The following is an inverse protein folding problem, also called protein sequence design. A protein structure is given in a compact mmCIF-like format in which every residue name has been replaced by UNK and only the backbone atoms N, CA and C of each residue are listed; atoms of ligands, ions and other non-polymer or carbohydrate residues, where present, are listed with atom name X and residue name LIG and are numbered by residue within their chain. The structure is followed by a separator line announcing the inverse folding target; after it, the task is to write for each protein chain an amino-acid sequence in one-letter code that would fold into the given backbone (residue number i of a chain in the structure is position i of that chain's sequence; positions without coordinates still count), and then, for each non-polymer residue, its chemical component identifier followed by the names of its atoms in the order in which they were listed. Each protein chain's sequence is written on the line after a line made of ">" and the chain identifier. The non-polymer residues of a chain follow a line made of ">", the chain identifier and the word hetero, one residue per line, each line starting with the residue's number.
data_IF_530832809830
#
_entry.id   IF_530832809830
#
_cell.length_a   1.000
_cell.length_b   1.000
_cell.length_c   1.000
_cell.angle_alpha   90.00
_cell.angle_beta   90.00
_cell.angle_gamma   90.00
#
_symmetry.space_group_name_H-M   'P 1'
#
loop_
_entity.id
_entity.type
_entity.pdbx_description
1 polymer ?
#
# COMPACT_ATOMS: atom_id res chain seq x y z
N UNK A 1 -11.01 -83.76 -36.65
CA UNK A 1 -11.45 -83.59 -35.76
C UNK A 1 -10.19 -82.80 -34.73
N UNK A 2 -9.12 -82.13 -34.72
CA UNK A 2 -8.44 -81.31 -34.44
C UNK A 2 -8.38 -79.63 -34.66
N UNK A 3 -8.75 -79.05 -36.01
CA UNK A 3 -9.15 -78.34 -36.97
C UNK A 3 -10.21 -77.66 -36.32
N UNK A 4 -11.62 -78.49 -36.32
CA UNK A 4 -13.09 -78.27 -35.90
C UNK A 4 -13.03 -77.51 -34.58
N UNK A 5 -12.14 -78.24 -33.57
CA UNK A 5 -12.15 -77.56 -32.08
C UNK A 5 -11.78 -76.02 -31.70
N UNK A 6 -10.61 -75.63 -32.82
CA UNK A 6 -9.81 -74.27 -32.81
C UNK A 6 -10.56 -73.32 -33.03
N UNK A 7 -11.58 -73.76 -33.84
CA UNK A 7 -12.48 -72.07 -34.45
C UNK A 7 -13.90 -72.21 -33.72
N UNK A 8 -14.41 -72.38 -33.31
CA UNK A 8 -15.39 -73.17 -31.97
C UNK A 8 -14.90 -72.03 -30.62
N UNK A 9 -13.50 -71.68 -30.20
CA UNK A 9 -13.03 -71.34 -28.80
C UNK A 9 -12.66 -69.98 -29.40
N UNK A 10 -12.59 -69.49 -30.60
CA UNK A 10 -12.63 -67.91 -31.32
C UNK A 10 -13.37 -66.95 -30.95
N UNK A 11 -14.67 -67.01 -31.31
CA UNK A 11 -15.74 -66.47 -30.56
C UNK A 11 -15.93 -66.75 -29.44
N UNK A 12 -15.73 -67.30 -28.40
CA UNK A 12 -16.18 -67.60 -26.94
C UNK A 12 -15.20 -66.80 -26.29
N UNK A 13 -14.06 -66.42 -26.89
CA UNK A 13 -12.98 -65.37 -26.40
C UNK A 13 -13.76 -63.61 -26.62
N UNK A 14 -14.38 -63.57 -27.17
CA UNK A 14 -14.64 -62.25 -28.12
C UNK A 14 -15.91 -61.63 -26.68
N UNK A 15 -16.80 -62.71 -26.63
CA UNK A 15 -18.14 -62.54 -25.20
C UNK A 15 -17.79 -61.92 -23.99
N UNK A 16 -16.24 -62.37 -23.46
CA UNK A 16 -15.71 -61.90 -22.04
C UNK A 16 -15.17 -60.56 -22.14
N UNK A 17 -15.00 -59.92 -23.16
CA UNK A 17 -14.19 -58.65 -23.12
C UNK A 17 -15.61 -57.25 -22.87
N UNK A 18 -16.62 -57.67 -22.77
CA UNK A 18 -17.50 -56.85 -22.56
C UNK A 18 -17.90 -55.96 -21.47
N UNK A 19 -17.47 -56.50 -20.40
CA UNK A 19 -18.21 -55.39 -18.91
C UNK A 19 -16.86 -55.07 -18.36
N UNK A 20 -16.32 -53.79 -19.36
CA UNK A 20 -15.85 -52.66 -18.83
C UNK A 20 -16.58 -51.91 -17.96
N UNK A 21 -16.69 -51.30 -16.69
CA UNK A 21 -17.21 -50.26 -15.96
C UNK A 21 -17.40 -48.99 -16.76
N UNK A 22 -18.29 -48.32 -17.65
CA UNK A 22 -18.23 -46.90 -18.37
C UNK A 22 -18.25 -46.32 -16.53
N UNK A 23 -16.76 -46.35 -16.29
CA UNK A 23 -16.30 -44.71 -15.20
C UNK A 23 -17.05 -43.30 -15.95
N UNK A 24 -18.19 -43.00 -15.68
CA UNK A 24 -18.86 -41.90 -15.98
C UNK A 24 -17.56 -40.87 -15.44
N UNK A 25 -16.86 -40.16 -16.65
CA UNK A 25 -16.31 -38.75 -15.77
C UNK A 25 -17.49 -37.94 -15.72
N UNK A 26 -17.80 -37.85 -14.30
CA UNK A 26 -18.34 -36.48 -14.43
C UNK A 26 -17.27 -35.47 -14.81
N UNK A 27 -17.74 -34.32 -15.54
CA UNK A 27 -17.21 -33.55 -15.81
C UNK A 27 -16.72 -32.52 -14.75
N UNK A 28 -14.73 -32.55 -14.56
CA UNK A 28 -14.40 -31.05 -13.55
C UNK A 28 -15.30 -30.16 -13.89
N UNK A 29 -16.66 -29.57 -12.78
CA UNK A 29 -16.15 -28.18 -12.87
C UNK A 29 -15.55 -27.52 -13.30
N UNK A 30 -15.06 -26.95 -14.09
CA UNK A 30 -14.20 -26.10 -14.78
C UNK A 30 -14.07 -24.89 -13.73
N UNK A 31 -13.88 -24.76 -12.53
CA UNK A 31 -13.78 -23.70 -11.49
C UNK A 31 -13.66 -22.33 -12.07
N UNK A 32 -14.33 -21.61 -12.94
CA UNK A 32 -14.10 -20.10 -13.69
C UNK A 32 -13.35 -19.36 -12.68
N UNK A 33 -12.29 -19.01 -12.21
CA UNK A 33 -11.55 -17.98 -11.63
C UNK A 33 -11.84 -16.36 -11.38
N UNK A 34 -12.05 -16.12 -10.62
CA UNK A 34 -12.46 -14.59 -10.50
C UNK A 34 -11.10 -13.66 -10.97
N UNK A 35 -11.23 -13.19 -12.07
CA UNK A 35 -9.75 -12.52 -12.69
C UNK A 35 -10.09 -11.11 -12.27
N UNK A 36 -9.06 -10.50 -11.01
CA UNK A 36 -8.46 -9.21 -10.42
C UNK A 36 -7.45 -8.23 -10.89
N UNK A 37 -7.63 -7.32 -11.61
CA UNK A 37 -6.33 -6.64 -11.62
C UNK A 37 -6.22 -5.53 -10.65
N UNK A 38 -5.12 -5.58 -10.30
CA UNK A 38 -4.73 -5.15 -8.50
C UNK A 38 -3.81 -3.82 -9.31
N UNK A 39 -3.62 -2.52 -8.92
CA UNK A 39 -3.49 -1.51 -9.40
C UNK A 39 -2.59 -0.91 -8.17
N UNK A 40 -0.67 -1.20 -7.47
CA UNK A 40 -0.28 -0.63 -6.30
C UNK A 40 0.51 -0.01 -6.73
N UNK A 41 0.37 0.98 -6.06
CA UNK A 41 1.09 2.14 -5.77
C UNK A 41 2.47 2.07 -5.60
N UNK A 42 3.02 0.68 -5.47
CA UNK A 42 4.85 1.13 -5.25
C UNK A 42 5.29 0.07 -4.52
N UNK A 43 6.43 -0.02 -4.17
CA UNK A 43 7.06 -0.85 -3.04
C UNK A 43 8.05 0.09 -1.91
N UNK A 44 7.30 1.28 -1.64
CA UNK A 44 7.84 2.41 -1.53
C UNK A 44 8.58 2.09 0.44
N UNK A 45 7.50 1.26 0.97
CA UNK A 45 7.98 0.78 1.82
C UNK A 45 7.40 -0.41 2.54
N UNK A 46 8.58 -1.09 3.98
CA UNK A 46 7.86 -2.52 4.12
C UNK A 46 6.34 -2.73 4.20
N UNK A 47 5.67 -1.80 4.82
CA UNK A 47 4.16 -2.03 5.00
C UNK A 47 3.37 -2.33 3.22
N UNK A 48 4.14 -1.57 2.51
CA UNK A 48 3.42 -1.47 0.97
C UNK A 48 3.77 -2.75 0.53
N UNK A 49 4.83 -3.29 0.94
CA UNK A 49 5.87 -4.73 0.46
C UNK A 49 4.69 -5.75 1.78
N UNK A 50 4.43 -5.89 2.66
CA UNK A 50 3.52 -6.94 3.39
C UNK A 50 2.04 -6.50 2.92
N UNK A 51 1.10 -5.60 2.53
CA UNK A 51 0.41 -5.08 1.71
C UNK A 51 -0.38 -5.90 0.34
N UNK A 52 1.04 -6.11 -0.29
CA UNK A 52 1.46 -6.52 -1.81
C UNK A 52 0.93 -8.04 -1.77
N UNK A 53 1.57 -8.29 -0.50
CA UNK A 53 2.05 -10.56 -0.59
C UNK A 53 0.84 -10.59 0.17
N UNK A 54 0.04 -9.73 1.37
CA UNK A 54 -1.57 -10.22 1.47
C UNK A 54 -2.05 -10.11 0.60
N UNK A 55 -2.35 -9.01 -0.37
CA UNK A 55 -2.66 -9.34 -1.77
C UNK A 55 -2.69 -10.75 -2.36
N UNK A 56 -1.90 -11.04 -2.74
CA UNK A 56 -1.46 -11.59 -3.83
C UNK A 56 -1.70 -13.19 -3.13
N UNK A 57 -1.45 -13.59 -1.67
CA UNK A 57 -2.14 -14.77 -0.80
C UNK A 57 -3.46 -14.95 -0.84
N UNK A 58 -4.23 -13.54 -0.84
CA UNK A 58 -5.52 -13.77 -0.79
C UNK A 58 -6.72 -13.93 -1.94
N UNK A 59 -5.34 -13.00 -2.97
CA UNK A 59 -6.67 -13.42 -4.23
C UNK A 59 -5.31 -14.51 -5.05
N UNK A 60 -5.15 -15.60 -4.62
CA UNK A 60 -4.84 -16.70 -5.03
C UNK A 60 -5.64 -17.90 -5.84
N UNK A 61 -5.15 -18.24 -6.93
CA UNK A 61 -5.67 -19.49 -7.79
C UNK A 61 -6.78 -20.47 -6.43
N UNK A 62 -6.03 -20.69 -5.27
CA UNK A 62 -6.14 -21.69 -4.00
C UNK A 62 -7.67 -21.01 -3.55
N UNK A 63 -7.78 -19.68 -3.86
CA UNK A 63 -8.66 -19.13 -2.87
C UNK A 63 -9.64 -18.56 -4.21
N UNK A 64 -9.92 -19.05 -5.41
CA UNK A 64 -10.67 -19.02 -6.80
C UNK A 64 -10.53 -17.90 -7.79
N UNK A 65 -9.51 -17.43 -7.30
CA UNK A 65 -9.49 -15.45 -8.20
C UNK A 65 -8.13 -16.27 -9.13
N UNK A 66 -7.85 -15.33 -10.36
CA UNK A 66 -6.62 -14.96 -10.98
C UNK A 66 -6.06 -13.52 -10.68
N UNK A 67 -4.96 -13.26 -9.97
CA UNK A 67 -4.34 -11.74 -10.02
C UNK A 67 -3.57 -11.05 -11.56
N UNK A 68 -3.73 -10.23 -11.95
CA UNK A 68 -3.41 -9.61 -12.37
C UNK A 68 -2.54 -8.33 -11.78
N UNK A 69 -1.64 -8.28 -11.51
CA UNK A 69 -0.60 -8.03 -10.67
C UNK A 69 -0.18 -6.48 -11.29
N UNK A 70 -0.12 -5.02 -11.15
CA UNK A 70 1.02 -3.80 -11.79
C UNK A 70 1.58 -3.00 -10.39
N UNK A 71 2.64 -3.00 -10.64
CA UNK A 71 3.08 -1.59 -10.18
C UNK A 71 3.21 -0.63 -10.32
N UNK A 72 3.04 0.59 -9.79
CA UNK A 72 3.20 2.04 -10.44
C UNK A 72 4.36 2.65 -10.47
N UNK A 73 5.06 1.84 -9.56
CA UNK A 73 6.36 2.27 -9.34
C UNK A 73 5.74 3.88 -8.59
N UNK A 74 5.06 4.49 -7.81
CA UNK A 74 4.66 5.60 -6.98
C UNK A 74 4.11 6.45 -8.31
N UNK A 75 4.19 6.13 -9.31
CA UNK A 75 3.36 7.21 -10.86
C UNK A 75 1.98 6.81 -11.09
N UNK A 76 1.38 8.34 -10.91
CA UNK A 76 -0.15 8.00 -11.22
C UNK A 76 -0.76 7.19 -12.94
N UNK A 77 0.51 8.09 -13.93
CA UNK A 77 0.10 7.41 -14.91
C UNK A 77 0.02 6.24 -15.63
N UNK A 78 1.10 5.78 -14.76
CA UNK A 78 1.12 3.68 -14.61
C UNK A 78 0.23 3.15 -14.53
N UNK A 79 -0.96 3.50 -13.13
CA UNK A 79 -2.01 3.27 -12.87
C UNK A 79 -3.00 3.33 -13.97
N UNK A 80 -3.28 4.79 -14.79
CA UNK A 80 -3.56 4.94 -15.84
C UNK A 80 -3.60 3.55 -16.89
N UNK A 81 -2.79 3.76 -17.31
CA UNK A 81 -2.11 2.67 -18.12
C UNK A 81 -2.82 0.93 -17.61
N UNK A 82 -2.26 0.87 -16.28
CA UNK A 82 -2.72 -0.79 -15.80
C UNK A 82 -4.02 -0.93 -15.97
N UNK A 83 -5.10 0.04 -15.64
CA UNK A 83 -6.42 0.15 -15.30
C UNK A 83 -6.90 -0.07 -16.96
N UNK A 84 -6.28 0.49 -18.22
CA UNK A 84 -6.86 0.49 -19.48
C UNK A 84 -6.46 -1.06 -19.87
N UNK A 85 -5.26 -1.57 -19.29
CA UNK A 85 -4.84 -2.95 -19.46
C UNK A 85 -6.08 -3.65 -18.93
N UNK A 86 -6.22 -3.45 -17.78
CA UNK A 86 -6.89 -4.53 -16.85
C UNK A 86 -8.70 -4.59 -17.95
N UNK A 87 -9.30 -3.20 -18.28
CA UNK A 87 -10.49 -3.34 -18.92
C UNK A 87 -10.61 -3.99 -20.43
N UNK A 88 -8.66 -3.90 -20.91
CA UNK A 88 -8.70 -4.32 -22.37
C UNK A 88 -8.79 -6.29 -22.33
N UNK A 89 -8.35 -6.38 -20.62
CA UNK A 89 -8.41 -8.04 -20.74
C UNK A 89 -9.83 -8.45 -20.02
N UNK A 90 -10.82 -7.63 -19.99
CA UNK A 90 -12.05 -7.77 -19.72
C UNK A 90 -12.14 -8.46 -17.95
N UNK A 91 -11.26 -7.56 -17.04
CA UNK A 91 -11.13 -8.26 -15.58
C UNK A 91 -12.98 -8.30 -15.14
N UNK A 92 -12.97 -9.23 -13.96
CA UNK A 92 -14.23 -9.31 -13.04
C UNK A 92 -14.52 -8.30 -12.34
N UNK A 93 -13.43 -7.49 -11.69
CA UNK A 93 -12.90 -6.42 -10.73
C UNK A 93 -11.65 -5.99 -11.08
N UNK A 94 -11.33 -4.58 -10.81
CA UNK A 94 -10.33 -3.64 -10.49
C UNK A 94 -9.99 -3.23 -9.23
N UNK A 95 -9.14 -3.91 -8.37
CA UNK A 95 -8.76 -3.18 -7.20
C UNK A 95 -7.70 -1.56 -7.61
N UNK A 96 -7.18 -1.25 -7.41
CA UNK A 96 -6.58 0.46 -6.95
C UNK A 96 -6.59 0.90 -5.75
N UNK A 97 -5.14 0.60 -5.13
CA UNK A 97 -4.15 1.89 -4.19
C UNK A 97 -4.04 2.70 -4.95
N UNK A 98 -4.66 4.06 -4.62
CA UNK A 98 -3.88 5.42 -5.54
C UNK A 98 -2.53 5.73 -5.08
N UNK A 99 -2.00 6.39 -5.93
CA UNK A 99 -0.93 7.03 -5.55
C UNK A 99 -1.35 8.63 -5.11
N UNK A 100 -2.62 9.12 -5.92
CA UNK A 100 -2.91 10.46 -5.56
C UNK A 100 -3.84 10.42 -5.70
N UNK A 101 -5.14 11.48 -4.46
CA UNK A 101 -6.39 11.68 -4.35
C UNK A 101 -6.96 12.06 -6.22
N UNK A 102 -6.45 12.94 -6.51
CA UNK A 102 -7.28 13.36 -7.66
C UNK A 102 -6.92 12.69 -9.21
N UNK A 103 -7.45 13.26 -10.15
CA UNK A 103 -7.57 13.14 -11.58
C UNK A 103 -7.84 11.64 -12.11
N UNK A 104 -8.65 10.96 -10.91
CA UNK A 104 -9.31 9.83 -11.61
C UNK A 104 -10.36 9.74 -12.12
N UNK A 105 -11.25 10.68 -11.91
CA UNK A 105 -12.44 10.77 -12.99
C UNK A 105 -12.55 9.71 -14.31
N UNK A 106 -11.79 10.22 -15.41
CA UNK A 106 -11.99 9.76 -16.52
C UNK A 106 -11.56 7.79 -16.74
N UNK A 107 -10.47 7.55 -15.92
CA UNK A 107 -10.18 6.28 -15.99
C UNK A 107 -11.02 5.72 -15.42
N UNK A 108 -11.45 5.86 -14.43
CA UNK A 108 -12.67 5.40 -13.63
C UNK A 108 -13.95 5.08 -14.38
N UNK A 109 -14.04 6.37 -15.23
CA UNK A 109 -15.34 6.59 -16.29
C UNK A 109 -15.61 5.26 -17.36
N UNK A 110 -14.04 4.98 -17.28
CA UNK A 110 -13.89 3.92 -18.37
C UNK A 110 -13.95 2.76 -18.04
N UNK A 111 -13.42 2.75 -16.94
CA UNK A 111 -13.74 0.85 -16.02
C UNK A 111 -15.53 0.87 -15.81
N UNK A 112 -16.44 1.87 -15.29
CA UNK A 112 -17.70 1.57 -15.02
C UNK A 112 -18.36 1.59 -16.53
N UNK A 113 -17.78 2.28 -17.64
CA UNK A 113 -18.59 2.14 -19.10
C UNK A 113 -18.01 0.56 -19.76
N UNK A 114 -17.70 0.20 -19.16
CA UNK A 114 -16.61 -1.73 -19.45
C UNK A 114 -17.57 -2.33 -18.90
N UNK A 115 -18.54 -2.08 -17.91
CA UNK A 115 -19.01 -2.74 -16.99
C UNK A 115 -18.33 -3.32 -15.74
N UNK A 116 -17.31 -2.71 -15.63
CA UNK A 116 -16.29 -3.68 -14.37
C UNK A 116 -16.01 -2.86 -13.28
N UNK A 117 -16.56 -3.13 -11.62
CA UNK A 117 -16.41 -2.57 -10.72
C UNK A 117 -15.00 -2.50 -10.22
N UNK A 118 -14.93 -0.90 -9.53
CA UNK A 118 -13.56 -0.93 -8.90
C UNK A 118 -13.78 -0.57 -7.82
N UNK A 119 -12.83 -1.15 -6.55
CA UNK A 119 -12.57 -0.91 -5.20
C UNK A 119 -11.26 -0.67 -4.94
N UNK A 120 -10.87 0.75 -4.45
CA UNK A 120 -10.79 1.44 -3.87
C UNK A 120 -9.73 0.83 -2.53
N UNK A 121 -8.35 1.10 -2.32
CA UNK A 121 -7.57 0.44 -1.03
C UNK A 121 -6.42 1.18 -0.66
N UNK A 122 -7.21 0.91 0.73
CA UNK A 122 -5.86 2.28 1.37
C UNK A 122 -6.09 3.57 1.19
N UNK A 123 -5.63 4.24 0.65
CA UNK A 123 -6.01 5.58 0.09
C UNK A 123 -7.14 5.75 -0.59
N UNK A 124 -7.52 7.27 -0.43
CA UNK A 124 -8.77 7.32 -1.30
C UNK A 124 -8.56 8.21 -2.30
N UNK A 125 -9.68 7.97 -3.27
CA UNK A 125 -10.03 9.17 -4.22
C UNK A 125 -10.65 10.23 -4.12
N UNK A 126 -10.58 11.47 -4.65
CA UNK A 126 -11.72 12.40 -4.90
C UNK A 126 -12.32 12.79 -5.99
N UNK A 127 -13.81 12.51 -5.94
CA UNK A 127 -14.13 12.82 -7.38
C UNK A 127 -15.37 13.20 -7.13
N UNK A 128 -16.22 13.85 -8.21
CA UNK A 128 -16.88 14.48 -7.99
C UNK A 128 -18.36 14.08 -8.06
N UNK A 129 -18.28 12.31 -8.73
CA UNK A 129 -19.27 11.39 -8.91
C UNK A 129 -18.72 10.15 -7.98
N UNK A 130 -18.90 9.73 -6.65
CA UNK A 130 -18.65 8.94 -6.09
C UNK A 130 -19.38 6.92 -6.36
N UNK A 131 -20.21 7.33 -7.12
CA UNK A 131 -20.27 6.08 -7.85
C UNK A 131 -19.38 5.61 -8.86
N UNK A 132 -18.43 6.69 -8.94
CA UNK A 132 -17.53 5.92 -10.10
C UNK A 132 -16.25 4.61 -9.06
N UNK A 133 -16.81 4.09 -8.30
CA UNK A 133 -16.28 3.10 -7.45
C UNK A 133 -17.15 2.46 -6.43
N UNK A 134 -17.07 1.05 -6.31
CA UNK A 134 -17.95 0.14 -5.61
C UNK A 134 -17.69 0.42 -3.89
N UNK A 135 -16.56 0.14 -3.55
CA UNK A 135 -16.04 0.37 -1.70
C UNK A 135 -15.31 1.31 -2.10
N UNK A 136 -14.81 1.45 -0.95
CA UNK A 136 -13.42 1.44 -0.44
C UNK A 136 -13.10 0.91 1.18
N UNK A 137 -11.60 0.86 1.16
CA UNK A 137 -11.19 -0.67 2.30
C UNK A 137 -9.90 0.23 2.53
N UNK A 138 -9.95 1.38 3.79
CA UNK A 138 -8.82 1.41 3.95
C UNK A 138 -9.07 2.30 5.73
N UNK A 139 -7.76 2.89 5.96
CA UNK A 139 -7.35 3.59 7.30
C UNK A 139 -8.16 5.40 7.37
N UNK A 140 -8.46 5.45 8.30
CA UNK A 140 -8.67 6.20 8.84
C UNK A 140 -7.66 7.57 9.31
N UNK A 141 -6.67 8.15 8.50
CA UNK A 141 -5.56 8.88 8.73
C UNK A 141 -5.35 9.50 9.39
N UNK A 142 -7.19 10.29 8.99
CA UNK A 142 -6.87 11.76 10.26
C UNK A 142 -6.83 11.63 11.73
N UNK A 143 -8.54 10.21 12.09
CA UNK A 143 -8.13 10.20 13.11
C UNK A 143 -6.54 9.40 14.09
N UNK A 144 -5.79 8.70 12.93
CA UNK A 144 -4.65 7.75 13.32
C UNK A 144 -3.32 9.17 14.32
N UNK A 145 -3.51 10.53 12.81
CA UNK A 145 -2.56 11.53 13.12
C UNK A 145 -3.03 12.22 14.22
N UNK A 146 -4.75 12.52 14.46
CA UNK A 146 -5.32 13.23 15.64
C UNK A 146 -4.89 12.08 16.97
N UNK A 147 -4.56 10.90 17.24
CA UNK A 147 -4.10 10.59 18.07
C UNK A 147 -2.71 10.54 18.14
N UNK A 148 -1.72 10.40 17.30
CA UNK A 148 -0.72 10.60 17.57
C UNK A 148 -0.39 12.54 18.00
N UNK A 149 -1.02 13.65 17.70
CA UNK A 149 -0.56 14.65 17.88
C UNK A 149 -1.02 14.85 19.45
N UNK A 150 -2.32 13.80 19.92
CA UNK A 150 -2.93 14.43 21.35
C UNK A 150 -1.82 13.11 21.96
N UNK A 151 -1.49 12.14 21.97
CA UNK A 151 0.18 11.37 22.63
C UNK A 151 1.78 12.95 22.78
N UNK A 152 1.47 13.39 21.65
CA UNK A 152 2.89 14.02 21.32
C UNK A 152 2.03 15.11 22.83
N UNK A 153 1.24 15.58 23.15
CA UNK A 153 0.94 16.52 23.58
C UNK A 153 0.72 16.12 25.08
N UNK A 154 0.11 15.07 25.79
CA UNK A 154 0.53 14.50 26.64
C UNK A 154 1.57 14.25 27.13
N UNK A 155 2.76 13.96 25.63
CA UNK A 155 4.25 13.16 26.60
C UNK A 155 4.74 14.98 27.04
N UNK A 156 4.91 16.03 25.98
CA UNK A 156 5.63 17.27 26.00
C UNK A 156 4.84 17.77 27.82
N UNK A 157 3.59 17.90 28.04
CA UNK A 157 2.90 18.12 28.86
C UNK A 157 3.24 17.44 30.37
N UNK A 158 3.39 16.55 30.53
CA UNK A 158 4.30 15.41 31.51
C UNK A 158 5.92 15.97 31.65
N UNK A 159 6.63 16.48 30.62
CA UNK A 159 7.98 17.15 30.56
C UNK A 159 7.99 18.70 31.87
N UNK A 160 9.57 18.62 32.84
CA UNK A 160 9.58 19.87 33.88
C UNK A 160 9.04 21.10 32.60
N UNK A 161 9.16 21.27 31.73
CA UNK A 161 9.21 22.61 30.83
C UNK A 161 7.88 22.73 29.89
N UNK A 162 6.59 22.36 30.37
CA UNK A 162 5.87 22.36 29.32
C UNK A 162 5.42 23.78 28.84
N UNK A 163 6.08 24.55 29.23
CA UNK A 163 5.49 26.27 28.34
C UNK A 163 6.83 26.53 27.39
N UNK A 164 7.74 25.94 27.00
CA UNK A 164 8.53 25.75 26.31
C UNK A 164 7.96 25.81 24.91
N UNK A 165 8.95 26.59 24.04
CA UNK A 165 9.03 26.58 22.62
C UNK A 165 9.55 24.67 21.93
N UNK A 166 8.25 24.74 21.41
CA UNK A 166 8.73 23.21 20.55
C UNK A 166 8.77 23.25 18.91
N UNK A 167 10.28 23.00 18.48
CA UNK A 167 10.32 23.42 17.11
C UNK A 167 10.11 21.46 16.19
N UNK A 168 9.35 21.35 15.48
CA UNK A 168 8.83 19.96 14.85
C UNK A 168 9.62 19.94 13.58
N UNK A 169 9.90 18.90 12.78
CA UNK A 169 10.64 19.03 11.62
C UNK A 169 9.24 17.65 11.05
N UNK A 170 8.89 18.10 10.43
CA UNK A 170 7.24 17.15 9.64
C UNK A 170 8.29 16.95 8.59
N UNK A 171 8.14 15.37 8.63
CA UNK A 171 9.16 14.56 7.23
C UNK A 171 7.25 13.87 6.50
N UNK A 172 7.22 14.57 5.65
CA UNK A 172 5.90 14.62 4.81
C UNK A 172 6.13 13.40 3.74
N UNK A 173 4.60 12.06 3.71
CA UNK A 173 4.74 11.08 2.37
C UNK A 173 4.61 11.62 1.12
N UNK A 174 3.92 10.86 0.23
CA UNK A 174 3.85 11.07 -1.25
C UNK A 174 3.12 12.27 -1.28
N UNK A 175 3.28 13.52 -1.80
CA UNK A 175 2.56 14.76 -2.08
C UNK A 175 1.23 14.39 -2.96
N UNK A 176 -0.14 14.63 -1.83
CA UNK A 176 -1.41 14.88 -2.82
C UNK A 176 -1.95 13.39 -2.25
N UNK A 177 -1.20 12.30 -1.90
CA UNK A 177 -1.81 11.02 -1.38
C UNK A 177 -2.33 11.37 -0.43
N UNK A 178 -3.73 10.88 -0.15
CA UNK A 178 -5.01 11.00 1.03
C UNK A 178 -4.42 10.77 2.17
N UNK A 179 -3.24 9.80 2.56
CA UNK A 179 -2.31 9.54 4.05
C UNK A 179 -1.34 10.70 4.42
N UNK A 180 -0.49 11.69 2.90
CA UNK A 180 0.05 12.24 3.64
C UNK A 180 -0.77 13.87 3.87
N UNK A 181 -2.03 14.28 2.96
CA UNK A 181 -3.21 15.41 3.18
C UNK A 181 -3.95 15.31 5.19
N UNK A 182 -3.96 14.35 5.13
CA UNK A 182 -4.43 13.58 6.42
C UNK A 182 -3.86 13.70 7.72
N UNK A 183 -2.79 13.33 7.57
CA UNK A 183 -2.01 13.38 8.43
C UNK A 183 -1.41 14.80 8.63
N UNK A 184 -0.59 15.53 7.31
CA UNK A 184 -0.48 16.88 8.04
C UNK A 184 -1.13 17.96 7.90
N UNK A 185 -2.62 17.56 7.47
CA UNK A 185 -3.29 18.62 8.46
C UNK A 185 -3.23 18.25 9.79
N UNK A 186 -3.80 17.12 10.33
CA UNK A 186 -3.37 17.19 11.67
C UNK A 186 -2.58 17.44 12.59
N UNK A 187 -1.56 17.50 11.97
CA UNK A 187 -0.29 18.09 12.76
C UNK A 187 -0.47 19.72 12.86
N UNK A 188 -0.99 20.43 11.89
CA UNK A 188 -1.32 21.97 11.67
C UNK A 188 -1.93 22.19 12.41
N UNK A 189 -3.07 21.18 12.69
CA UNK A 189 -4.09 21.51 13.49
C UNK A 189 -3.86 21.27 14.86
N UNK A 190 -2.56 20.50 15.12
CA UNK A 190 -1.99 20.46 16.79
C UNK A 190 -1.33 21.50 16.87
N UNK A 191 -0.43 21.65 16.00
CA UNK A 191 0.51 23.52 16.22
C UNK A 191 -0.33 24.42 16.13
N UNK A 192 -1.78 24.41 15.76
CA UNK A 192 -2.19 25.76 16.04
C UNK A 192 -2.90 25.79 17.24
N UNK A 193 -2.83 24.48 17.76
CA UNK A 193 -4.16 24.30 19.07
C UNK A 193 -3.13 24.39 20.55
N UNK A 194 -1.98 24.12 20.44
CA UNK A 194 -0.96 24.32 21.23
C UNK A 194 0.01 25.48 20.87
N UNK A 195 0.29 26.13 22.30
CA UNK A 195 0.83 27.65 22.16
C UNK A 195 2.16 26.99 22.56
N UNK A 196 3.01 27.61 21.56
CA UNK A 196 4.97 27.55 21.50
C UNK A 196 5.31 25.89 20.78
N UNK A 197 4.15 25.57 20.02
CA UNK A 197 4.30 24.99 18.92
C UNK A 197 5.10 25.28 17.42
N UNK A 198 5.93 25.11 16.85
CA UNK A 198 6.07 25.64 15.69
C UNK A 198 6.48 24.42 14.70
N UNK A 199 5.87 24.34 13.55
CA UNK A 199 6.29 23.31 12.74
C UNK A 199 7.28 24.19 11.52
N UNK A 200 8.58 23.71 11.98
CA UNK A 200 9.79 24.81 11.71
C UNK A 200 10.14 24.47 9.89
N UNK A 201 9.88 23.29 9.66
CA UNK A 201 9.98 22.66 8.36
C UNK A 201 9.48 21.55 7.79
N UNK A 202 8.77 21.19 5.97
CA UNK A 202 8.33 20.63 5.98
C UNK A 202 9.04 19.58 4.79
N UNK A 203 9.51 18.19 4.88
CA UNK A 203 10.71 17.62 4.31
C UNK A 203 9.91 16.73 3.45
N UNK A 204 10.25 16.47 2.11
CA UNK A 204 9.18 15.78 1.40
C UNK A 204 10.21 14.21 1.67
N UNK A 205 9.69 13.10 2.21
CA UNK A 205 10.34 11.92 2.47
C UNK A 205 9.57 11.15 1.74
N UNK A 206 8.66 11.45 0.82
CA UNK A 206 7.98 10.04 -0.21
C UNK A 206 7.56 9.01 0.47
N UNK A 207 7.38 8.71 1.58
CA UNK A 207 7.15 6.98 2.53
C UNK A 207 8.54 6.99 2.82
N UNK A 208 9.92 6.78 1.41
CA UNK A 208 10.91 6.28 1.72
C UNK A 208 12.23 6.88 2.35
N UNK A 209 12.52 5.27 3.67
CA UNK A 209 13.74 5.61 4.25
C UNK A 209 14.64 6.81 2.97
N UNK A 210 15.31 6.11 2.21
CA UNK A 210 16.23 6.81 2.06
C UNK A 210 15.84 7.97 1.58
N UNK A 211 14.96 8.49 1.24
CA UNK A 211 14.64 10.08 1.00
C UNK A 211 14.49 10.62 2.04
N UNK A 212 13.84 10.58 2.98
CA UNK A 212 13.63 10.98 4.10
C UNK A 212 14.95 11.23 5.12
N UNK A 213 15.95 9.99 4.93
CA UNK A 213 17.45 10.14 5.32
C UNK A 213 18.16 11.21 4.46
N UNK A 214 17.93 11.24 3.56
CA UNK A 214 19.20 12.58 2.43
C UNK A 214 18.51 14.09 2.91
N UNK A 215 17.02 14.16 2.90
CA UNK A 215 16.16 15.13 3.00
C UNK A 215 16.41 15.60 4.24
N UNK A 216 16.37 14.91 5.51
CA UNK A 216 16.64 15.22 6.99
C UNK A 216 18.51 15.29 7.08
N UNK A 217 19.45 15.20 6.66
CA UNK A 217 20.98 14.94 6.57
C UNK A 217 20.95 16.36 5.74
N UNK A 218 20.48 16.74 5.21
CA UNK A 218 20.18 17.88 4.42
C UNK A 218 20.11 19.64 5.02
N UNK A 219 19.04 19.07 5.96
CA UNK A 219 18.26 20.09 6.65
C UNK A 219 19.00 20.13 8.41
N UNK A 220 19.83 19.27 8.85
CA UNK A 220 20.69 19.21 9.69
C UNK A 220 22.08 19.90 9.55
N UNK A 221 22.53 20.16 8.44
CA UNK A 221 23.50 20.76 7.77
C UNK A 221 23.63 22.02 8.33
N UNK A 222 22.45 23.25 7.97
CA UNK A 222 21.89 24.28 7.75
C UNK A 222 21.25 25.11 8.96
N UNK A 223 20.86 23.88 9.91
CA UNK A 223 19.32 24.10 10.87
C UNK A 223 19.81 23.54 12.78
N UNK A 224 19.32 23.67 13.24
CA UNK A 224 19.29 23.50 14.37
C UNK A 224 18.66 22.42 14.55
N UNK A 225 19.16 21.38 15.46
CA UNK A 225 18.19 20.17 15.46
C UNK A 225 16.77 20.69 15.78
N UNK A 226 15.71 19.99 15.76
CA UNK A 226 14.56 20.00 16.18
C UNK A 226 14.08 19.52 17.43
N UNK A 227 13.48 19.75 18.03
CA UNK A 227 12.99 19.05 19.44
C UNK A 227 12.14 17.76 19.12
N UNK A 228 11.21 17.88 18.41
CA UNK A 228 10.12 16.59 17.50
C UNK A 228 10.79 16.69 15.85
N UNK A 229 10.59 15.59 15.86
CA UNK A 229 10.52 15.34 14.70
C UNK A 229 9.12 13.85 14.06
N UNK A 230 8.08 14.51 13.56
CA UNK A 230 7.27 14.06 13.29
C UNK A 230 7.08 13.26 11.68
N UNK A 231 6.95 12.16 11.46
CA UNK A 231 6.98 11.18 10.59
C UNK A 231 5.80 10.73 9.49
N UNK A 232 5.41 10.82 8.74
CA UNK A 232 4.15 10.19 8.20
C UNK A 232 4.27 8.40 8.27
N UNK A 233 5.50 8.25 8.28
CA UNK A 233 4.95 6.48 8.43
C UNK A 233 6.74 5.99 9.82
N UNK A 234 6.84 5.19 9.26
CA UNK A 234 7.65 4.51 10.39
C UNK A 234 9.47 4.27 9.21
N UNK A 235 9.12 4.21 7.58
CA UNK A 235 10.20 3.86 7.25
C UNK A 235 10.56 5.26 6.89
N UNK A 236 10.14 6.52 6.91
CA UNK A 236 10.58 7.49 6.83
C UNK A 236 11.05 7.83 8.20
N UNK A 237 10.74 7.28 9.16
CA UNK A 237 11.23 7.46 10.61
C UNK A 237 12.93 6.85 11.07
N UNK A 238 12.87 5.98 10.29
CA UNK A 238 14.37 5.12 10.37
C UNK A 238 15.39 5.96 9.72
N UNK A 239 14.89 6.63 8.58
CA UNK A 239 15.53 7.52 7.44
C UNK A 239 16.00 8.44 8.29
N UNK A 240 15.16 9.37 9.08
CA UNK A 240 15.65 10.61 9.75
C UNK A 240 16.12 9.83 10.93
N UNK A 241 16.33 8.23 11.97
CA UNK A 241 16.92 8.32 13.20
C UNK A 241 18.64 8.07 12.33
N UNK A 242 18.83 7.74 11.44
CA UNK A 242 19.67 7.38 10.13
C UNK A 242 20.62 8.63 10.61
N UNK A 243 19.84 9.81 9.74
CA UNK A 243 20.32 10.49 10.08
C UNK A 243 20.46 12.03 10.79
N UNK A 244 20.23 11.58 12.14
CA UNK A 244 20.32 12.35 13.20
C UNK A 244 21.77 11.74 13.91
N UNK A 245 21.79 10.28 13.64
CA UNK A 245 22.98 9.16 14.17
C UNK A 245 24.05 9.74 13.57
N UNK A 246 24.00 9.83 11.98
CA UNK A 246 25.22 10.29 11.30
C UNK A 246 25.77 11.86 11.62
N UNK A 247 24.88 12.95 12.01
CA UNK A 247 25.04 13.84 12.15
C UNK A 247 26.03 13.83 13.68
N UNK A 248 25.47 13.52 14.26
CA UNK A 248 25.67 13.27 16.10
C UNK A 248 27.16 12.62 15.80
N UNK A 249 27.27 11.67 14.74
CA UNK A 249 28.68 11.05 14.93
C UNK A 249 29.84 12.16 14.71
N UNK A 250 29.62 12.82 13.14
CA UNK A 250 29.81 13.55 12.48
C UNK A 250 30.69 15.09 13.68
N UNK A 251 29.81 15.37 14.21
CA UNK A 251 30.22 16.61 15.15
C UNK A 251 30.89 16.08 16.49
N UNK A 252 30.43 14.41 16.84
CA UNK A 252 31.63 13.98 17.81
C UNK A 252 33.15 14.68 17.63
N UNK A 253 33.51 14.17 16.13
CA UNK A 253 34.55 14.86 15.90
C UNK A 253 34.82 16.77 16.08
N UNK A 254 33.64 16.86 16.12
CA UNK A 254 33.90 18.59 16.70
C UNK A 254 33.23 18.92 17.88
N UNK A 255 32.73 18.52 18.47
CA UNK A 255 32.10 19.08 20.25
C UNK A 255 31.34 17.99 20.85
N UNK A 256 31.33 17.63 22.09
CA UNK A 256 30.73 17.60 22.65
C UNK A 256 29.83 18.21 23.12
N UNK A 257 27.90 17.98 23.39
CA UNK A 257 26.91 18.62 23.11
C UNK A 257 25.44 17.44 22.75
N UNK A 258 24.47 17.55 24.12
CA UNK A 258 23.70 16.91 24.41
C UNK A 258 22.56 17.66 23.67
N UNK A 259 21.57 16.69 22.27
CA UNK A 259 20.31 17.51 22.41
C UNK A 259 19.53 15.75 21.82
N UNK A 260 18.41 15.70 22.64
CA UNK A 260 17.75 14.59 22.06
C UNK A 260 16.86 14.94 21.27
N UNK A 261 16.55 14.14 20.16
CA UNK A 261 15.19 14.39 19.45
C UNK A 261 14.09 13.43 19.78
N UNK A 262 12.89 13.68 19.72
CA UNK A 262 11.71 12.48 19.67
C UNK A 262 11.49 12.68 18.67
N UNK A 263 11.23 10.98 17.86
CA UNK A 263 10.88 10.86 17.05
C UNK A 263 8.93 9.92 17.26
N UNK A 264 8.07 10.54 16.11
CA UNK A 264 6.96 9.93 16.35
C UNK A 264 6.55 9.70 15.07
#
# INVERSE_FOLDING_TARGET
>A
MKRLILLLLLPALLLLGGCMPYVRQTPEEETTLITVGFSQVGAESDWRVANTESMRESLSEENGFELLFDNARQKQENQFKAIRTFIQQDVDYIVLAPVTETGWESVLEEARAAGIPVIIVDRQVELSDVSLYTSWVGSDFRKTADEAIAWLAETLEARENADAEVQILHLQGTPGSTAQLQRSAALEAGAAAHKGWTVAEHLNGDFTQAKAYEETLAYLQSNPAPDVVYCENDNMCFGVMQAIRKRRRDAHFLRRGTAGAFLL
#
